data_IF_131202126789
#
_entry.id   IF_131202126789
#
_cell.length_a   1.000
_cell.length_b   1.000
_cell.length_c   1.000
_cell.angle_alpha   90.00
_cell.angle_beta   90.00
_cell.angle_gamma   90.00
#
_symmetry.space_group_name_H-M   'P 1'
#
loop_
_entity.id
_entity.type
_entity.pdbx_description
1 polymer ?
#
# COMPACT_ATOMS: atom_id res chain seq x y z
N UNK A 1 4.79 -21.23 8.88
CA UNK A 1 3.93 -20.80 8.20
C UNK A 1 4.06 -18.96 8.78
N UNK A 2 4.34 -18.52 7.87
CA UNK A 2 4.57 -16.58 7.81
C UNK A 2 3.15 -16.24 8.58
N UNK A 3 3.47 -14.87 9.49
CA UNK A 3 2.42 -14.31 9.61
C UNK A 3 1.99 -13.22 9.06
N UNK A 4 1.26 -13.12 8.68
CA UNK A 4 0.89 -11.86 7.81
C UNK A 4 1.16 -10.33 8.39
N UNK A 5 1.66 -9.44 7.36
CA UNK A 5 2.22 -8.50 7.75
C UNK A 5 1.34 -7.37 8.77
N UNK A 6 0.20 -7.55 8.21
CA UNK A 6 -0.96 -6.57 8.46
C UNK A 6 -1.96 -7.67 8.92
N UNK A 7 -2.38 -7.72 10.81
CA UNK A 7 -3.55 -8.61 11.38
C UNK A 7 -5.00 -8.06 10.34
N UNK A 8 -5.20 -7.24 10.75
CA UNK A 8 -6.34 -6.48 10.47
C UNK A 8 -6.35 -5.23 9.44
N UNK A 9 -6.28 -5.46 8.00
CA UNK A 9 -6.79 -4.52 6.82
C UNK A 9 -7.91 -3.53 6.87
N UNK A 10 -8.60 -3.45 7.84
CA UNK A 10 -9.56 -2.61 8.24
C UNK A 10 -8.48 -1.33 8.60
N UNK A 11 -7.22 -1.56 9.16
CA UNK A 11 -6.82 -1.02 10.24
C UNK A 11 -5.93 0.28 9.16
N UNK A 12 -5.57 -0.37 7.83
CA UNK A 12 -4.75 -0.02 6.95
C UNK A 12 -5.43 1.87 6.59
N UNK A 13 -6.99 1.91 6.48
CA UNK A 13 -7.69 2.66 5.92
C UNK A 13 -7.51 4.04 6.42
N UNK A 14 -6.95 5.08 5.10
CA UNK A 14 -6.59 5.88 5.94
C UNK A 14 -4.93 6.57 5.85
N UNK A 15 -4.00 5.44 6.42
CA UNK A 15 -2.77 5.46 6.77
C UNK A 15 -2.07 5.59 5.45
N UNK A 16 -0.99 6.37 5.72
CA UNK A 16 -0.17 6.74 4.45
C UNK A 16 0.55 5.32 3.78
N UNK A 17 0.90 5.04 2.97
CA UNK A 17 1.16 4.31 2.10
C UNK A 17 3.18 4.78 1.46
N UNK A 18 4.24 4.02 1.87
CA UNK A 18 5.50 3.86 1.35
C UNK A 18 5.73 3.13 1.02
N UNK A 19 6.87 3.41 0.05
CA UNK A 19 7.34 2.25 -1.01
C UNK A 19 8.44 1.89 0.41
N UNK A 20 9.84 0.70 -0.22
CA UNK A 20 10.72 0.50 0.50
C UNK A 20 11.85 1.12 1.43
N UNK A 21 12.53 2.04 -0.23
CA UNK A 21 12.86 2.94 0.42
C UNK A 21 12.49 4.08 1.04
N UNK A 22 11.41 4.43 1.96
CA UNK A 22 10.64 5.30 2.38
C UNK A 22 9.79 6.29 1.72
N UNK A 23 9.79 6.36 0.55
CA UNK A 23 9.06 7.55 -0.69
C UNK A 23 7.69 7.43 -0.38
N UNK A 24 7.01 8.47 -0.28
CA UNK A 24 5.68 8.62 0.13
C UNK A 24 4.92 8.04 -1.01
N UNK A 25 3.52 7.49 -1.51
CA UNK A 25 3.34 6.69 -2.52
C UNK A 25 1.61 7.42 -2.34
N UNK A 26 1.41 7.82 -0.82
CA UNK A 26 -0.04 8.25 -1.05
C UNK A 26 -0.53 7.85 0.16
N UNK A 27 -1.59 7.76 0.15
CA UNK A 27 -3.04 7.01 1.63
C UNK A 27 -3.79 6.02 0.81
N UNK A 28 -4.40 4.98 1.96
CA UNK A 28 -5.03 3.60 1.41
C UNK A 28 -6.45 4.06 1.46
N UNK A 29 -7.39 4.07 0.57
CA UNK A 29 -8.47 4.81 0.72
C UNK A 29 -9.03 3.50 0.63
N UNK A 30 -8.87 1.81 0.37
CA UNK A 30 -9.94 1.28 0.80
C UNK A 30 -9.00 0.07 0.31
N UNK A 31 -9.56 -1.44 1.12
CA UNK A 31 -8.95 -2.61 0.67
C UNK A 31 -9.82 -3.49 0.19
N UNK A 32 -9.64 -4.64 -0.57
CA UNK A 32 -10.41 -5.87 -1.01
C UNK A 32 -10.01 -7.13 -0.55
N UNK A 33 -10.54 -7.89 -0.87
CA UNK A 33 -9.62 -9.45 -0.07
C UNK A 33 -8.34 -9.49 -0.66
N UNK A 34 -7.77 -9.19 -1.98
CA UNK A 34 -6.76 -8.78 -2.55
C UNK A 34 -5.51 -8.21 -2.52
N UNK A 35 -5.86 -6.83 -2.52
CA UNK A 35 -5.64 -5.76 -3.08
C UNK A 35 -5.71 -4.45 -1.87
N UNK A 36 -5.33 -3.81 -1.71
CA UNK A 36 -5.17 -2.44 -1.18
C UNK A 36 -5.09 -1.15 -2.61
N UNK A 37 -6.04 -0.12 -2.38
CA UNK A 37 -6.21 0.81 -3.28
C UNK A 37 -5.83 1.92 -2.51
N UNK A 38 -4.55 2.68 -2.93
CA UNK A 38 -3.78 3.93 -2.59
C UNK A 38 -3.92 5.20 -3.67
N UNK A 39 -4.70 6.20 -3.13
CA UNK A 39 -4.68 7.38 -3.55
C UNK A 39 -3.45 8.37 -3.79
N UNK A 40 -2.97 8.74 -4.43
CA UNK A 40 -1.42 10.02 -4.78
C UNK A 40 -2.20 11.33 -5.40
N UNK A 41 -1.36 11.85 -4.83
CA UNK A 41 -1.80 13.38 -5.49
C UNK A 41 -1.69 13.44 -6.77
N UNK A 42 -2.66 14.09 -7.42
CA UNK A 42 -2.80 14.24 -9.08
C UNK A 42 -3.91 13.33 -9.39
N UNK A 43 -4.46 12.87 -8.62
CA UNK A 43 -6.03 11.80 -8.69
C UNK A 43 -5.62 10.25 -9.31
N UNK A 44 -3.74 10.59 -9.15
CA UNK A 44 -3.75 8.68 -9.44
C UNK A 44 -3.91 8.00 -8.24
N UNK A 45 -4.47 6.58 -9.15
CA UNK A 45 -4.73 5.70 -8.21
C UNK A 45 -3.93 4.21 -8.30
N UNK A 46 -3.57 3.75 -7.52
CA UNK A 46 -2.91 2.60 -7.80
C UNK A 46 -3.46 1.10 -6.80
N UNK A 47 -3.80 0.24 -7.37
CA UNK A 47 -4.09 -1.11 -6.95
C UNK A 47 -3.20 -2.42 -6.73
N UNK A 48 -2.58 -2.65 -5.65
CA UNK A 48 -1.74 -3.32 -4.93
C UNK A 48 -1.87 -4.01 -4.18
N UNK A 49 -1.07 -5.32 -4.59
CA UNK A 49 -1.54 -6.41 -3.97
C UNK A 49 -1.47 -6.27 -2.80
N UNK A 50 -2.23 -7.22 -1.74
CA UNK A 50 -1.84 -7.15 -0.78
C UNK A 50 -0.64 -7.73 0.07
N UNK A 51 0.22 -9.16 -0.79
CA UNK A 51 1.18 -9.89 -1.01
C UNK A 51 2.65 -8.43 -0.80
N UNK A 52 2.41 -7.58 -1.59
CA UNK A 52 3.60 -6.68 -1.54
C UNK A 52 3.53 -5.97 -0.62
N UNK A 53 2.69 -5.85 0.71
CA UNK A 53 2.60 -5.06 1.81
C UNK A 53 3.89 -5.55 2.97
N UNK A 54 4.45 -4.99 3.16
CA UNK A 54 5.89 -5.42 4.19
C UNK A 54 5.78 -5.38 5.36
N UNK A 55 5.28 -4.14 5.36
CA UNK A 55 5.36 -4.01 7.00
C UNK A 55 4.22 -2.33 7.04
N UNK A 56 3.60 -2.72 8.37
CA UNK A 56 2.35 -1.70 8.97
C UNK A 56 3.03 -1.53 10.26
N UNK A 57 2.87 -0.03 10.91
CA UNK A 57 3.93 0.58 12.18
C UNK A 57 3.08 1.06 12.69
N UNK A 58 1.30 1.20 12.42
CA UNK A 58 0.42 1.48 13.18
C UNK A 58 0.35 2.78 12.06
N UNK A 59 0.98 3.69 11.88
CA UNK A 59 0.98 5.11 11.07
C UNK A 59 0.89 4.89 9.86
N UNK A 60 1.53 3.86 9.06
CA UNK A 60 2.11 4.38 8.13
C UNK A 60 2.05 2.80 7.34
N UNK A 61 2.53 2.22 6.31
CA UNK A 61 2.53 0.88 5.54
C UNK A 61 3.66 1.16 4.41
N UNK A 62 4.33 0.22 4.55
CA UNK A 62 5.15 -0.31 3.32
C UNK A 62 5.48 -1.09 2.86
N UNK A 63 5.31 -0.58 1.71
CA UNK A 63 5.76 -1.80 0.17
C UNK A 63 6.90 -2.40 0.21
N UNK A 64 7.00 -3.57 -0.67
CA UNK A 64 8.42 -4.38 -1.01
C UNK A 64 9.08 -4.01 -1.92
N UNK A 65 8.51 -2.43 -2.77
CA UNK A 65 9.21 -2.28 -4.33
C UNK A 65 9.49 -0.92 -4.43
N UNK A 66 10.46 -0.49 -4.60
CA UNK A 66 11.05 0.94 -5.01
C UNK A 66 9.73 1.94 -6.12
N UNK A 67 10.02 3.13 -5.60
CA UNK A 67 8.81 3.93 -6.51
C UNK A 67 9.00 3.51 -8.07
N UNK A 68 10.21 3.09 -8.44
CA UNK A 68 9.75 2.86 -10.21
C UNK A 68 9.54 1.85 -10.38
N UNK A 69 8.22 1.02 -9.57
CA UNK A 69 7.68 0.07 -9.76
C UNK A 69 6.51 0.32 -9.65
N UNK A 70 6.11 1.29 -9.49
CA UNK A 70 4.31 1.73 -8.84
C UNK A 70 4.15 1.47 -9.96
N UNK A 71 4.39 2.30 -11.37
CA UNK A 71 3.23 2.77 -12.51
C UNK A 71 3.44 1.04 -12.79
N UNK A 72 3.47 -0.16 -12.26
CA UNK A 72 2.96 -1.60 -12.94
C UNK A 72 1.56 -1.51 -11.95
N UNK A 73 0.91 -1.03 -11.17
CA UNK A 73 -0.11 -0.93 -10.36
C UNK A 73 -1.26 0.25 -10.54
N UNK A 74 -1.12 1.36 -11.35
CA UNK A 74 -1.69 2.39 -11.55
C UNK A 74 -3.08 1.60 -12.21
N UNK A 75 -4.02 2.63 -11.97
CA UNK A 75 -5.43 2.31 -12.31
C UNK A 75 -5.38 3.75 -13.38
N UNK A 76 -5.87 3.09 -14.70
CA UNK A 76 -6.22 4.85 -15.53
C UNK A 76 -7.47 5.06 -15.24
#
# INVERSE_FOLDING_TARGET
MQEPAVLQWDRVIHKSARTEDGEPVGYIAAEDSSSIIVLSSGFREYVIPKSHVKAFDGSQVYLDFPPGELDRYRVQ
#
